data_IF_170593659269
#
_entry.id   IF_170593659269
#
_cell.length_a   1.000
_cell.length_b   1.000
_cell.length_c   1.000
_cell.angle_alpha   90.00
_cell.angle_beta   90.00
_cell.angle_gamma   90.00
#
_symmetry.space_group_name_H-M   'P 1'
#
loop_
_entity.id
_entity.type
_entity.pdbx_description
1 polymer ?
#
# COMPACT_ATOMS: atom_id res chain seq x y z
N UNK A 1 10.33 8.33 -9.67
CA UNK A 1 10.27 8.07 -8.33
C UNK A 1 11.60 7.32 -8.26
N UNK A 2 12.34 7.43 -7.00
CA UNK A 2 13.38 6.39 -6.66
C UNK A 2 13.45 5.61 -5.47
N UNK A 3 13.79 4.12 -5.05
CA UNK A 3 13.57 3.28 -4.26
C UNK A 3 14.51 2.46 -4.25
N UNK A 4 14.60 1.89 -2.96
CA UNK A 4 15.75 1.23 -2.83
C UNK A 4 15.58 -0.51 -2.77
N UNK A 5 16.59 -1.11 -3.98
CA UNK A 5 16.02 -2.50 -4.21
C UNK A 5 16.32 -3.43 -2.93
N UNK A 6 15.10 -4.21 -2.37
CA UNK A 6 15.30 -5.39 -1.59
C UNK A 6 15.05 -4.63 -0.12
N UNK A 7 14.07 -3.32 -0.30
CA UNK A 7 13.93 -2.59 1.19
C UNK A 7 12.28 -3.17 1.63
N UNK A 8 11.84 -3.57 0.18
CA UNK A 8 10.68 -3.91 0.58
C UNK A 8 9.66 -2.95 0.78
N UNK A 9 10.10 -1.20 0.34
CA UNK A 9 8.89 -0.49 0.29
C UNK A 9 8.37 -0.25 -1.27
N UNK A 10 8.19 -1.04 -1.99
CA UNK A 10 7.25 -1.49 -3.50
C UNK A 10 6.79 -3.06 -3.21
N UNK A 11 5.83 -3.39 -3.94
CA UNK A 11 5.31 -4.44 -4.05
C UNK A 11 5.74 -5.74 -4.33
N UNK A 12 6.17 -7.13 -3.80
CA UNK A 12 7.19 -7.70 -4.34
C UNK A 12 6.90 -8.24 -5.64
N UNK A 13 5.77 -8.04 -6.54
CA UNK A 13 5.54 -8.36 -7.88
C UNK A 13 6.23 -7.50 -8.45
N UNK A 14 6.78 -6.19 -8.22
CA UNK A 14 7.09 -5.33 -9.01
C UNK A 14 8.38 -5.14 -8.35
N UNK A 15 8.95 -5.38 -7.50
CA UNK A 15 10.64 -5.48 -7.31
C UNK A 15 11.13 -6.94 -7.72
N UNK A 16 10.19 -8.01 -7.82
CA UNK A 16 10.87 -9.02 -8.83
C UNK A 16 11.07 -8.78 -9.99
N UNK A 17 10.30 -8.36 -10.70
CA UNK A 17 10.38 -7.88 -12.43
C UNK A 17 11.01 -6.93 -12.63
N UNK A 18 11.56 -6.04 -11.52
CA UNK A 18 12.34 -5.08 -11.67
C UNK A 18 13.90 -5.91 -11.95
N UNK A 19 14.08 -6.75 -10.87
CA UNK A 19 15.54 -7.56 -11.00
C UNK A 19 15.86 -7.97 -12.34
N UNK A 20 17.11 -7.19 -12.64
CA UNK A 20 18.02 -7.38 -13.56
C UNK A 20 17.79 -7.02 -14.63
N UNK A 21 16.81 -5.94 -14.61
CA UNK A 21 16.18 -4.86 -15.81
C UNK A 21 17.46 -4.01 -15.98
N UNK A 22 18.03 -3.36 -16.96
CA UNK A 22 18.59 -2.54 -17.66
C UNK A 22 18.34 -0.94 -17.52
N UNK A 23 19.18 -0.12 -17.71
CA UNK A 23 18.92 1.48 -17.98
C UNK A 23 18.36 1.28 -18.97
N UNK A 24 17.01 2.25 -19.31
CA UNK A 24 16.56 2.71 -20.62
C UNK A 24 15.47 1.54 -20.70
N UNK A 25 14.79 0.14 -19.98
CA UNK A 25 14.05 -0.55 -20.68
C UNK A 25 12.71 -0.09 -20.30
N UNK A 26 11.89 -0.29 -20.80
CA UNK A 26 10.59 0.20 -20.82
C UNK A 26 9.56 -1.23 -20.80
N UNK A 27 8.78 -1.58 -20.37
CA UNK A 27 8.02 -2.59 -19.92
C UNK A 27 6.73 -2.42 -19.53
N UNK A 28 5.64 -3.30 -19.72
CA UNK A 28 4.49 -3.57 -18.84
C UNK A 28 4.51 -4.74 -17.97
N UNK A 29 4.21 -4.47 -16.65
CA UNK A 29 3.90 -6.17 -16.32
C UNK A 29 2.33 -5.78 -15.60
N UNK A 30 1.90 -6.34 -15.52
CA UNK A 30 0.48 -7.01 -14.59
C UNK A 30 1.14 -7.97 -13.28
N UNK A 31 0.71 -6.76 -12.20
CA UNK A 31 0.57 -7.55 -10.67
C UNK A 31 -0.65 -8.16 -10.23
N UNK A 32 -0.22 -9.75 -10.31
CA UNK A 32 -1.65 -10.03 -9.45
C UNK A 32 -1.87 -9.74 -8.12
N UNK A 33 -2.94 -9.88 -6.92
CA UNK A 33 -3.20 -9.21 -6.18
C UNK A 33 -2.33 -10.17 -4.65
N UNK A 34 -2.19 -11.25 -5.18
CA UNK A 34 -1.12 -12.08 -4.48
C UNK A 34 0.09 -11.23 -4.31
N UNK A 35 0.66 -11.02 -5.63
CA UNK A 35 2.38 -10.38 -5.52
C UNK A 35 2.55 -8.58 -5.41
N UNK A 36 1.12 -8.02 -5.19
CA UNK A 36 0.94 -6.17 -4.70
C UNK A 36 0.14 -6.63 -3.39
N UNK A 37 -1.37 -5.86 -3.21
CA UNK A 37 -1.23 -5.76 -2.23
C UNK A 37 -2.11 -6.82 -1.05
N UNK A 38 -1.81 -8.31 -1.10
CA UNK A 38 -2.69 -9.31 -1.21
C UNK A 38 -4.11 -9.54 -1.79
N UNK A 39 -4.55 -11.06 -1.68
CA UNK A 39 -5.80 -10.64 -1.86
C UNK A 39 -6.85 -9.95 -0.91
N UNK A 40 -8.19 -9.71 -1.51
CA UNK A 40 -9.25 -9.07 -0.50
C UNK A 40 -9.32 -10.31 -0.31
N UNK A 41 -9.25 -10.46 1.71
CA UNK A 41 -10.00 -11.71 2.45
C UNK A 41 -11.39 -11.08 3.11
N UNK A 42 -12.54 -11.64 2.85
CA UNK A 42 -13.61 -11.41 3.17
C UNK A 42 -13.28 -11.67 4.72
N UNK A 43 -12.48 -12.55 5.62
CA UNK A 43 -12.37 -12.56 6.91
C UNK A 43 -11.81 -10.82 7.47
N UNK A 44 -11.23 -10.06 6.68
CA UNK A 44 -10.95 -8.61 7.27
C UNK A 44 -12.62 -7.92 7.24
N UNK A 45 -13.45 -7.97 6.56
CA UNK A 45 -14.44 -7.17 6.09
C UNK A 45 -15.63 -7.70 7.46
N UNK A 46 -15.30 -7.03 8.91
CA UNK A 46 -15.90 -7.34 9.84
C UNK A 46 -17.29 -6.54 10.11
N UNK A 47 -18.09 -7.21 10.84
CA UNK A 47 -19.19 -6.31 11.40
C UNK A 47 -19.19 -5.52 12.71
N UNK A 48 -19.67 -4.82 12.67
CA UNK A 48 -19.12 -3.75 14.35
C UNK A 48 -19.83 -2.99 14.88
N UNK A 49 -20.49 -2.82 16.08
CA UNK A 49 -21.53 -2.29 17.07
C UNK A 49 -21.66 -0.79 16.32
N UNK A 50 -22.53 -0.36 15.70
CA UNK A 50 -23.16 0.85 15.05
C UNK A 50 -22.33 1.88 16.72
N UNK A 51 -23.00 1.29 17.78
CA UNK A 51 -22.34 2.14 18.93
C UNK A 51 -20.99 2.66 19.12
N UNK A 52 -19.65 1.92 18.20
CA UNK A 52 -18.73 2.11 18.50
C UNK A 52 -18.47 3.46 17.51
N UNK A 53 -19.52 3.77 16.32
CA UNK A 53 -19.29 4.85 15.86
C UNK A 53 -20.33 6.27 16.19
N UNK A 54 -20.73 6.15 17.45
CA UNK A 54 -21.86 6.48 17.95
C UNK A 54 -21.24 8.55 18.24
N UNK A 55 -21.98 9.24 17.73
CA UNK A 55 -21.23 10.73 17.62
C UNK A 55 -20.87 10.98 16.25
N UNK A 56 -20.63 10.33 15.39
CA UNK A 56 -19.72 10.73 14.32
C UNK A 56 -20.91 9.86 13.31
N UNK A 57 -20.50 10.58 11.73
CA UNK A 57 -21.47 10.66 11.05
C UNK A 57 -21.31 9.71 10.35
N UNK A 58 -21.57 8.62 9.89
CA UNK A 58 -21.17 7.29 9.25
C UNK A 58 -21.93 6.74 7.79
N UNK A 59 -21.18 7.35 6.30
CA UNK A 59 -21.65 7.00 5.24
C UNK A 59 -21.09 5.31 4.27
N UNK A 60 -21.86 4.82 3.45
CA UNK A 60 -21.03 4.08 3.01
C UNK A 60 -20.30 4.45 2.11
N UNK A 61 -19.02 4.02 1.88
CA UNK A 61 -17.54 4.77 1.01
C UNK A 61 -16.87 5.36 2.14
N UNK A 62 -17.05 5.84 3.02
CA UNK A 62 -16.41 6.28 4.44
C UNK A 62 -14.94 5.59 4.66
N UNK A 63 -13.83 6.35 5.11
CA UNK A 63 -12.85 5.41 4.94
C UNK A 63 -12.35 6.35 6.37
N UNK A 64 -12.06 5.56 7.29
CA UNK A 64 -11.36 5.45 8.86
C UNK A 64 -10.47 4.72 8.88
N UNK A 65 -9.48 5.31 9.94
CA UNK A 65 -8.18 5.12 10.77
C UNK A 65 -9.04 4.02 12.01
N UNK A 66 -8.46 2.53 11.57
CA UNK A 66 -8.48 1.95 12.66
C UNK A 66 -7.37 1.31 12.77
N UNK A 67 -7.38 1.36 14.85
CA UNK A 67 -5.83 1.16 15.60
C UNK A 67 -6.29 -0.63 15.35
N UNK A 68 -5.76 -1.31 14.66
CA UNK A 68 -5.91 -3.15 14.78
C UNK A 68 -4.14 -3.66 15.59
N UNK A 69 -4.11 -4.86 15.97
CA UNK A 69 -2.67 -5.25 16.76
C UNK A 69 -1.64 -5.24 15.75
N UNK A 70 -2.10 -5.23 14.13
CA UNK A 70 -0.52 -4.91 13.01
C UNK A 70 -0.54 -3.74 13.11
N UNK A 71 -1.11 -3.06 13.75
CA UNK A 71 -1.07 -1.09 13.73
C UNK A 71 -2.47 -0.33 13.11
N UNK A 72 -2.18 1.05 12.85
CA UNK A 72 -3.04 1.75 12.37
C UNK A 72 -3.38 1.67 11.09
N UNK A 73 -4.46 0.74 10.66
CA UNK A 73 -4.93 0.31 9.15
C UNK A 73 -6.57 1.67 8.95
N UNK A 74 -5.98 1.40 7.68
CA UNK A 74 -7.63 2.27 6.98
C UNK A 74 -8.16 0.86 6.42
N UNK A 75 -9.83 1.39 6.99
CA UNK A 75 -11.13 0.41 7.04
C UNK A 75 -11.84 1.63 6.61
N UNK A 76 -13.09 0.78 5.22
CA UNK A 76 -13.87 1.24 4.81
C UNK A 76 -15.36 0.35 4.97
N UNK A 77 -16.13 1.70 5.04
CA UNK A 77 -17.71 1.52 5.24
C UNK A 77 -18.02 0.87 4.09
N UNK A 78 -18.46 -0.52 3.52
CA UNK A 78 -18.90 -1.15 3.13
C UNK A 78 -21.27 -0.62 3.20
N UNK A 79 -21.53 -1.02 4.14
CA UNK A 79 -22.63 -0.51 4.76
C UNK A 79 -22.63 -0.22 6.01
N UNK A 80 -24.30 0.32 5.98
CA UNK A 80 -24.69 1.16 7.72
C UNK A 80 -26.12 0.60 7.98
N UNK A 81 -26.20 0.09 8.92
CA UNK A 81 -27.44 -0.97 9.22
C UNK A 81 -27.71 -0.19 10.89
N UNK A 82 -29.11 -0.09 11.16
CA UNK A 82 -29.98 0.33 12.23
C UNK A 82 -28.70 0.03 13.43
N UNK A 83 -28.13 -1.09 13.65
CA UNK A 83 -27.70 -1.66 14.97
C UNK A 83 -26.14 -1.95 14.85
N UNK A 84 -25.98 -2.28 13.65
CA UNK A 84 -24.34 -2.99 13.14
C UNK A 84 -23.92 -2.32 11.73
N UNK A 85 -22.85 -2.03 11.37
CA UNK A 85 -21.57 -1.51 10.53
C UNK A 85 -21.21 -2.31 10.23
N UNK A 86 -20.73 -2.53 8.65
CA UNK A 86 -19.93 -3.63 7.86
C UNK A 86 -18.75 -2.49 7.44
N UNK A 87 -17.82 -2.91 7.98
CA UNK A 87 -16.08 -2.17 7.67
C UNK A 87 -15.15 -3.49 7.02
N UNK A 88 -14.67 -2.76 6.25
CA UNK A 88 -13.70 -3.91 5.23
C UNK A 88 -12.65 -3.05 5.45
N UNK A 89 -11.30 -4.10 6.41
CA UNK A 89 -10.37 -3.45 6.73
C UNK A 89 -9.18 -4.04 5.91
N UNK A 90 -9.37 -4.47 4.57
CA UNK A 90 -8.65 -4.68 3.43
C UNK A 90 -8.07 -3.43 2.54
N UNK A 91 -7.07 -3.35 2.26
CA UNK A 91 -6.23 -2.01 1.48
C UNK A 91 -7.26 -1.98 0.48
N UNK A 92 -7.31 -0.96 -0.07
CA UNK A 92 -8.18 -0.09 -1.11
C UNK A 92 -7.75 -1.15 -2.59
N UNK A 93 -6.10 -1.37 -3.04
CA UNK A 93 -6.01 -2.01 -3.68
C UNK A 93 -5.76 -3.65 -3.71
N UNK A 94 -6.22 -4.37 -2.55
CA UNK A 94 -6.39 -5.65 -2.18
C UNK A 94 -7.45 -6.65 -3.05
N UNK A 95 -6.88 -7.45 -3.65
CA UNK A 95 -7.88 -8.17 -4.59
C UNK A 95 -7.68 -7.56 -6.72
N UNK A 96 -7.09 -6.44 -6.56
CA UNK A 96 -6.73 -5.90 -7.81
C UNK A 96 -6.06 -6.66 -8.54
N UNK A 97 -6.02 -6.87 -9.79
CA UNK A 97 -4.68 -6.98 -10.73
C UNK A 97 -3.70 -5.62 -10.74
N UNK A 98 -3.04 -4.95 -10.91
CA UNK A 98 -2.34 -3.95 -10.67
C UNK A 98 -1.34 -3.98 -12.00
N UNK A 99 -1.53 -2.99 -13.10
CA UNK A 99 -0.58 -3.14 -14.22
C UNK A 99 -0.09 -1.46 -14.07
N UNK A 100 1.21 -2.12 -14.28
CA UNK A 100 2.06 -0.76 -14.38
C UNK A 100 3.22 -0.80 -15.41
N UNK A 101 3.09 0.16 -15.75
CA UNK A 101 4.16 0.94 -17.19
C UNK A 101 5.23 1.21 -16.13
N UNK A 102 6.52 0.61 -16.44
CA UNK A 102 7.55 0.97 -15.87
C UNK A 102 8.82 1.33 -17.19
N UNK A 103 9.47 2.56 -16.57
CA UNK A 103 11.02 2.94 -17.21
C UNK A 103 11.93 3.14 -16.82
N UNK A 104 12.64 2.23 -17.00
CA UNK A 104 14.11 1.97 -15.65
C UNK A 104 15.06 3.44 -16.21
N UNK A 105 15.12 4.54 -15.41
CA UNK A 105 15.47 5.79 -16.11
C UNK A 105 17.16 5.37 -15.60
N UNK A 106 17.41 5.04 -14.52
CA UNK A 106 19.08 5.01 -13.55
C UNK A 106 18.76 4.12 -13.00
N UNK A 107 19.73 3.44 -12.51
CA UNK A 107 20.45 2.27 -11.59
C UNK A 107 21.50 2.65 -11.25
N UNK A 108 21.79 2.65 -10.08
CA UNK A 108 22.99 2.45 -9.36
C UNK A 108 23.33 2.20 -7.76
N UNK A 109 24.49 1.76 -7.57
CA UNK A 109 24.76 1.06 -6.30
C UNK A 109 24.18 2.35 -4.99
N UNK A 110 23.61 1.74 -3.89
CA UNK A 110 23.16 1.89 -2.84
C UNK A 110 24.60 2.55 -2.14
N UNK A 111 24.39 3.96 -1.54
CA UNK A 111 25.61 4.39 -0.50
C UNK A 111 24.95 3.33 0.87
N UNK A 112 26.20 3.29 1.42
CA UNK A 112 26.27 2.87 2.73
C UNK A 112 25.26 3.15 3.96
N UNK A 113 24.84 4.74 3.78
CA UNK A 113 24.14 5.91 4.05
C UNK A 113 22.54 5.42 4.41
N UNK A 114 22.75 5.21 2.54
CA UNK A 114 21.09 4.67 2.19
C UNK A 114 20.77 3.32 2.64
N UNK A 115 21.62 2.38 3.07
CA UNK A 115 21.58 0.98 3.31
C UNK A 115 21.12 0.93 4.55
N UNK A 116 21.50 1.71 5.43
CA UNK A 116 21.37 2.08 6.89
C UNK A 116 20.06 2.65 7.23
N UNK A 117 19.67 3.25 6.05
CA UNK A 117 18.26 4.33 6.24
C UNK A 117 16.95 3.41 5.37
N UNK A 118 17.42 2.40 4.87
CA UNK A 118 16.19 1.96 4.02
C UNK A 118 16.04 2.54 2.96
N UNK A 119 16.46 3.94 2.64
CA UNK A 119 15.43 4.65 1.44
C UNK A 119 16.95 5.49 0.79
N UNK A 120 16.50 5.66 -0.29
CA UNK A 120 17.45 6.47 -1.27
C UNK A 120 17.32 7.79 -1.24
N UNK A 121 18.52 8.75 -0.70
CA UNK A 121 18.93 9.50 -0.32
C UNK A 121 18.95 10.98 -1.99
N UNK A 122 18.02 10.83 -2.27
CA UNK A 122 18.08 12.12 -3.82
C UNK A 122 18.48 13.43 -3.37
N UNK A 123 19.48 13.96 -3.84
CA UNK A 123 20.06 15.16 -3.82
C UNK A 123 19.21 16.45 -3.85
N UNK A 124 17.63 16.48 -4.40
CA UNK A 124 16.60 17.31 -4.31
C UNK A 124 15.60 16.18 -3.06
N UNK A 125 15.74 16.87 -1.83
CA UNK A 125 14.54 17.32 -1.15
C UNK A 125 14.11 16.13 -0.16
N UNK A 126 15.47 16.53 0.65
CA UNK A 126 15.07 16.37 2.18
C UNK A 126 14.27 17.16 2.88
N UNK A 127 12.98 17.49 2.12
CA UNK A 127 12.36 18.19 3.08
C UNK A 127 11.43 18.09 4.31
N UNK A 128 12.16 17.51 5.33
CA UNK A 128 11.45 17.31 6.63
C UNK A 128 10.80 18.77 6.92
N UNK A 129 9.69 19.28 7.14
CA UNK A 129 9.04 19.86 7.84
C UNK A 129 8.21 18.80 8.73
N UNK A 130 8.53 18.81 10.47
CA UNK A 130 7.98 18.20 11.41
C UNK A 130 6.89 19.51 11.69
#
# INVERSE_FOLDING_TARGET
MVFLQGSHYLIQGLEDHLEGKEVGEKFVIDIEPEQAYGERHDTLVQEVPRSMFEGMEIEPGMTFRATTDEGEQSVMILDVDEETVVVDGNHPLSGLTLTFDVEVLEVRAATEEEIAHGHPHTAEGCGHTH
#
